data_IF_654207319574
#
_entry.id   IF_654207319574
#
_cell.length_a   1.000
_cell.length_b   1.000
_cell.length_c   1.000
_cell.angle_alpha   90.00
_cell.angle_beta   90.00
_cell.angle_gamma   90.00
#
_symmetry.space_group_name_H-M   'P 1'
#
loop_
_entity.id
_entity.type
_entity.pdbx_description
1 polymer ?
#
# COMPACT_ATOMS: atom_id res chain seq x y z
N UNK A 1 23.93 25.08 -13.77
CA UNK A 1 23.89 23.65 -14.10
C UNK A 1 22.70 23.57 -12.74
N UNK A 2 21.48 23.23 -12.77
CA UNK A 2 20.72 23.59 -11.83
C UNK A 2 20.36 22.10 -11.94
N UNK A 3 20.98 20.94 -10.96
CA UNK A 3 20.02 19.87 -10.71
C UNK A 3 18.95 19.77 -9.66
N UNK A 4 17.67 19.66 -10.83
CA UNK A 4 16.50 19.85 -10.21
C UNK A 4 16.28 18.41 -8.87
N UNK A 5 16.33 18.11 -7.97
CA UNK A 5 16.11 17.07 -7.16
C UNK A 5 14.59 16.90 -7.97
N UNK A 6 14.24 15.36 -8.67
CA UNK A 6 12.83 15.16 -8.59
C UNK A 6 13.07 13.90 -7.45
N UNK A 7 11.96 14.40 -6.00
CA UNK A 7 11.53 13.77 -5.12
C UNK A 7 10.87 12.55 -5.79
N UNK A 8 11.69 11.28 -6.02
CA UNK A 8 10.90 10.01 -6.60
C UNK A 8 11.22 9.22 -5.73
N UNK A 9 11.14 9.53 -4.26
CA UNK A 9 10.59 8.59 -3.17
C UNK A 9 9.12 7.74 -3.13
N UNK A 10 8.32 9.01 -3.10
CA UNK A 10 7.25 9.31 -3.12
C UNK A 10 6.26 9.24 -4.57
N UNK A 11 5.44 8.22 -4.50
CA UNK A 11 4.37 8.10 -5.81
C UNK A 11 3.45 9.22 -5.86
N UNK A 12 3.20 9.69 -7.19
CA UNK A 12 2.24 10.56 -7.76
C UNK A 12 1.03 10.38 -6.52
N UNK A 13 0.62 11.66 -6.57
CA UNK A 13 -1.17 11.46 -5.73
C UNK A 13 -2.44 11.97 -6.98
N UNK A 14 -3.06 11.80 -6.28
CA UNK A 14 -4.69 12.16 -7.21
C UNK A 14 -5.92 12.47 -6.41
N UNK A 15 -6.57 13.14 -6.15
CA UNK A 15 -7.89 13.38 -5.88
C UNK A 15 -8.70 12.05 -5.51
N UNK A 16 -8.95 11.82 -4.34
CA UNK A 16 -10.11 10.73 -4.38
C UNK A 16 -11.26 11.64 -4.05
N UNK A 17 -12.11 11.97 -5.89
CA UNK A 17 -13.39 12.62 -5.81
C UNK A 17 -13.64 13.80 -4.89
N UNK A 18 -14.89 14.02 -4.22
CA UNK A 18 -14.59 14.35 -3.41
C UNK A 18 -14.36 15.27 -1.91
N UNK A 19 -13.55 13.86 -1.70
CA UNK A 19 -13.36 13.85 -0.05
C UNK A 19 -12.33 14.43 0.79
N UNK A 20 -11.38 15.30 -0.36
CA UNK A 20 -10.36 16.07 -0.15
C UNK A 20 -9.23 15.41 0.41
N UNK A 21 -9.31 14.10 0.09
CA UNK A 21 -7.89 13.28 0.33
C UNK A 21 -7.72 13.05 -1.05
N UNK A 22 -5.98 13.16 -1.26
CA UNK A 22 -5.08 12.72 -2.03
C UNK A 22 -4.53 11.11 -1.86
N UNK A 23 -4.29 10.80 -2.74
CA UNK A 23 -4.43 9.27 -2.78
C UNK A 23 -3.28 8.81 -3.84
N UNK A 24 -2.50 7.79 -3.91
CA UNK A 24 -1.45 7.22 -4.80
C UNK A 24 -2.43 6.44 -6.18
N UNK A 25 -1.79 6.45 -7.46
CA UNK A 25 -2.92 5.11 -8.39
C UNK A 25 -2.95 4.04 -7.87
N UNK A 26 -1.69 3.80 -7.43
CA UNK A 26 -1.62 2.24 -7.14
C UNK A 26 -2.18 2.36 -5.78
N UNK A 27 -2.54 1.29 -5.26
CA UNK A 27 -2.50 1.16 -3.54
C UNK A 27 -2.16 -0.20 -3.30
N UNK A 28 -1.67 -0.74 -2.00
CA UNK A 28 -2.05 -2.01 -0.96
C UNK A 28 -2.98 -2.54 -0.90
N UNK A 29 -3.44 -3.65 -1.93
CA UNK A 29 -4.08 -4.42 -1.38
C UNK A 29 -4.12 -5.41 -0.45
N UNK A 30 -5.48 -5.73 0.22
CA UNK A 30 -5.21 -6.20 2.05
C UNK A 30 -6.20 -7.30 1.38
N UNK A 31 -6.51 -8.19 0.83
CA UNK A 31 -7.37 -9.45 0.89
C UNK A 31 -6.84 -10.68 1.03
N UNK A 32 -5.40 -10.63 1.00
CA UNK A 32 -4.52 -12.53 1.58
C UNK A 32 -3.21 -12.03 2.83
N UNK A 33 -3.57 -11.06 3.66
CA UNK A 33 -2.82 -10.70 4.80
C UNK A 33 -4.48 -10.90 5.82
N UNK A 34 -3.29 -11.26 7.02
CA UNK A 34 -4.66 -11.26 8.28
C UNK A 34 -4.82 -12.73 8.88
N UNK A 35 -3.60 -13.93 8.36
CA UNK A 35 -3.79 -15.01 8.71
C UNK A 35 -5.26 -16.11 8.42
N UNK A 36 -4.91 -17.21 8.86
CA UNK A 36 -6.13 -18.10 8.17
C UNK A 36 -7.17 -18.08 8.58
N UNK A 37 -7.73 -17.46 9.46
CA UNK A 37 -9.03 -16.92 10.85
C UNK A 37 -10.25 -16.72 10.40
N UNK A 38 -10.37 -16.51 8.64
CA UNK A 38 -11.08 -15.99 7.66
C UNK A 38 -11.92 -17.22 7.09
N UNK A 39 -13.48 -17.25 7.00
CA UNK A 39 -13.57 -18.30 6.13
C UNK A 39 -13.32 -18.57 4.50
N UNK A 40 -12.47 -17.69 4.07
CA UNK A 40 -12.52 -17.60 2.90
C UNK A 40 -10.79 -17.35 2.45
N UNK A 41 -10.21 -17.53 3.64
CA UNK A 41 -8.91 -17.55 3.93
C UNK A 41 -8.71 -18.88 2.57
N UNK A 42 -6.93 -18.20 1.98
CA UNK A 42 -6.49 -19.14 1.40
C UNK A 42 -5.42 -20.28 2.06
N UNK A 43 -5.18 -20.16 3.21
CA UNK A 43 -4.17 -21.36 3.82
C UNK A 43 -3.99 -19.82 4.98
N UNK A 44 -2.91 -20.66 5.63
CA UNK A 44 -2.27 -20.12 6.69
C UNK A 44 -1.30 -19.01 6.39
N UNK A 45 -1.43 -17.72 6.85
CA UNK A 45 -0.43 -17.01 6.50
C UNK A 45 0.22 -16.24 7.80
N UNK A 46 1.73 -15.99 7.66
CA UNK A 46 1.94 -15.34 9.03
C UNK A 46 2.03 -13.99 9.27
N UNK A 47 1.44 -13.43 10.35
CA UNK A 47 1.50 -11.70 10.56
C UNK A 47 2.79 -11.08 10.22
N UNK A 48 3.90 -11.66 10.11
CA UNK A 48 5.20 -10.86 9.99
C UNK A 48 5.74 -10.56 8.68
N UNK A 49 4.87 -11.58 8.02
CA UNK A 49 5.40 -11.39 6.33
C UNK A 49 3.83 -10.46 5.59
N UNK A 50 2.55 -10.33 6.57
CA UNK A 50 1.68 -9.08 6.17
C UNK A 50 2.30 -8.12 6.86
N UNK A 51 3.06 -7.55 7.79
CA UNK A 51 3.33 -6.48 8.36
C UNK A 51 4.29 -6.27 7.53
N UNK A 52 5.31 -6.77 7.07
CA UNK A 52 6.68 -6.72 6.07
C UNK A 52 6.11 -6.03 4.73
N UNK A 53 4.59 -6.57 4.54
CA UNK A 53 4.31 -6.22 2.89
C UNK A 53 3.95 -4.71 3.16
N UNK A 54 3.02 -4.36 4.31
CA UNK A 54 2.52 -3.50 4.34
C UNK A 54 3.49 -2.23 4.48
N UNK A 55 4.77 -2.22 5.19
CA UNK A 55 6.08 -1.52 5.40
C UNK A 55 6.47 -1.29 4.29
N UNK A 56 6.22 -2.00 3.41
CA UNK A 56 7.11 -2.04 1.85
C UNK A 56 6.39 -0.75 1.19
N UNK A 57 5.08 -0.82 1.18
CA UNK A 57 4.17 -0.26 0.50
C UNK A 57 4.02 1.02 0.43
N UNK A 58 4.91 1.78 1.63
CA UNK A 58 4.86 2.81 1.93
C UNK A 58 6.41 3.27 1.88
#
# INVERSE_FOLDING_TARGET
>A
MTHTVHDTDTLPTAPLGTTGMRITRVGFGAWAIGGGGWTFAWGSQDDADSIAAIRHAV
#
